data_IF_087679327057
#
_entry.id   IF_087679327057
#
_cell.length_a   1.000
_cell.length_b   1.000
_cell.length_c   1.000
_cell.angle_alpha   90.00
_cell.angle_beta   90.00
_cell.angle_gamma   90.00
#
_symmetry.space_group_name_H-M   'P 1'
#
loop_
_entity.id
_entity.type
_entity.pdbx_description
1 polymer ?
#
# COMPACT_ATOMS: atom_id res chain seq x y z
N UNK A 1 3.40 21.17 28.74
CA UNK A 1 2.06 20.73 28.04
C UNK A 1 1.39 21.73 28.00
N UNK A 2 1.50 23.13 29.00
CA UNK A 2 0.84 24.67 28.86
C UNK A 2 1.31 25.40 27.85
N UNK A 3 2.55 25.27 27.41
CA UNK A 3 2.58 25.86 25.82
C UNK A 3 1.77 25.23 25.04
N UNK A 4 0.84 24.22 24.89
CA UNK A 4 -0.06 23.74 23.60
C UNK A 4 -1.38 24.61 24.08
N UNK A 5 -2.14 24.54 25.37
CA UNK A 5 -3.10 25.04 26.04
C UNK A 5 -3.04 26.11 25.33
N UNK A 6 -1.93 27.43 26.07
CA UNK A 6 -2.39 28.92 25.37
C UNK A 6 -2.61 29.17 24.03
N UNK A 7 -1.91 28.19 23.12
CA UNK A 7 -2.35 28.81 21.47
C UNK A 7 -3.78 28.77 21.47
N UNK A 8 -4.44 27.43 21.82
CA UNK A 8 -5.45 26.70 21.76
C UNK A 8 -7.10 27.77 22.26
N UNK A 9 -6.65 28.36 23.07
CA UNK A 9 -7.85 29.60 23.83
C UNK A 9 -7.48 30.86 23.10
N UNK A 10 -6.58 31.42 21.82
CA UNK A 10 -6.63 32.55 21.12
C UNK A 10 -7.43 32.12 19.65
N UNK A 11 -9.26 31.73 20.04
CA UNK A 11 -9.79 31.51 19.12
C UNK A 11 -10.25 33.31 18.16
N UNK A 12 -9.28 33.38 17.22
CA UNK A 12 -9.67 34.20 16.13
C UNK A 12 -9.07 33.34 15.09
N UNK A 13 -9.47 32.16 14.08
CA UNK A 13 -8.83 32.15 12.92
C UNK A 13 -10.42 31.46 12.13
N UNK A 14 -10.88 32.07 11.17
CA UNK A 14 -11.99 32.16 10.44
C UNK A 14 -13.39 32.71 10.93
N UNK A 15 -13.18 34.16 11.47
CA UNK A 15 -14.33 34.68 11.10
C UNK A 15 -14.10 35.96 10.42
N UNK A 16 -14.48 37.09 9.66
CA UNK A 16 -14.65 38.29 9.36
C UNK A 16 -13.57 38.22 7.94
N UNK A 17 -14.75 38.92 6.67
CA UNK A 17 -15.89 39.67 7.17
C UNK A 17 -15.62 40.75 6.42
N UNK A 18 -15.51 41.46 5.36
CA UNK A 18 -15.20 42.45 4.55
C UNK A 18 -16.31 43.30 4.76
N UNK A 19 -15.67 44.77 5.50
CA UNK A 19 -16.45 45.59 5.79
C UNK A 19 -16.88 46.43 4.53
N UNK A 20 -18.02 47.19 4.21
CA UNK A 20 -18.72 47.80 3.05
C UNK A 20 -18.05 49.15 2.85
N UNK A 21 -17.70 49.82 2.22
CA UNK A 21 -17.47 51.22 1.62
C UNK A 21 -18.43 51.22 -0.03
N UNK A 22 -19.33 52.44 0.52
CA UNK A 22 -19.95 52.04 -0.93
C UNK A 22 -19.96 52.74 -2.07
N UNK A 23 -19.98 52.66 -3.22
CA UNK A 23 -19.96 53.74 -4.55
C UNK A 23 -21.22 53.41 -5.65
N UNK A 24 -22.07 54.05 -5.89
CA UNK A 24 -22.70 54.30 -7.18
C UNK A 24 -22.69 53.70 -8.57
N UNK A 25 -23.71 52.56 -9.45
CA UNK A 25 -22.56 52.17 -10.56
C UNK A 25 -23.42 53.35 -11.30
N UNK A 26 -21.99 53.56 -12.45
CA UNK A 26 -23.10 53.98 -13.74
C UNK A 26 -22.75 52.77 -14.98
N UNK A 27 -23.64 53.20 -15.60
CA UNK A 27 -24.26 52.97 -17.12
C UNK A 27 -24.00 51.50 -17.71
N UNK A 28 -25.50 51.03 -17.80
CA UNK A 28 -25.05 49.41 -19.07
C UNK A 28 -25.32 50.04 -20.49
N UNK A 29 -23.85 49.68 -20.57
CA UNK A 29 -23.32 49.27 -22.11
C UNK A 29 -23.54 47.41 -22.22
N UNK A 30 -24.54 48.17 -23.42
CA UNK A 30 -25.14 46.74 -24.05
C UNK A 30 -24.25 46.51 -25.08
N UNK A 31 -22.89 45.68 -25.13
CA UNK A 31 -22.25 45.39 -25.74
C UNK A 31 -22.07 43.64 -26.05
N UNK A 32 -22.82 43.27 -27.10
CA UNK A 32 -22.84 41.59 -27.22
C UNK A 32 -21.45 41.02 -27.99
N UNK A 33 -19.98 40.82 -27.56
CA UNK A 33 -18.88 40.08 -27.41
C UNK A 33 -19.48 38.32 -27.04
N UNK A 34 -19.17 37.76 -28.52
CA UNK A 34 -18.83 36.45 -28.20
C UNK A 34 -18.02 35.74 -27.32
N UNK A 35 -18.62 35.01 -25.84
CA UNK A 35 -17.44 34.57 -25.00
C UNK A 35 -17.01 32.98 -25.69
N UNK A 36 -15.29 33.49 -26.68
CA UNK A 36 -14.66 32.39 -26.80
C UNK A 36 -15.01 31.51 -25.91
N UNK A 37 -15.20 30.29 -26.03
CA UNK A 37 -14.60 29.33 -24.82
C UNK A 37 -13.16 29.16 -24.74
N UNK A 38 -12.77 29.21 -23.47
CA UNK A 38 -11.26 29.18 -23.45
C UNK A 38 -10.51 27.75 -24.19
N UNK A 39 -9.45 27.78 -24.69
CA UNK A 39 -9.80 26.33 -25.35
C UNK A 39 -8.85 25.39 -23.86
N UNK A 40 -9.92 24.36 -24.39
CA UNK A 40 -9.51 22.99 -22.75
C UNK A 40 -8.09 22.90 -22.97
N UNK A 41 -7.27 23.17 -21.90
CA UNK A 41 -6.00 22.84 -21.83
C UNK A 41 -6.83 20.72 -21.39
N UNK A 42 -5.79 20.25 -22.14
CA UNK A 42 -6.02 18.59 -22.17
C UNK A 42 -5.59 18.37 -20.67
N UNK A 43 -6.38 17.57 -20.55
CA UNK A 43 -6.11 16.33 -19.06
C UNK A 43 -4.70 16.37 -18.75
N UNK A 44 -3.94 16.32 -17.69
CA UNK A 44 -2.69 16.23 -17.39
C UNK A 44 -2.19 14.90 -17.85
N UNK A 45 -1.27 14.46 -18.11
CA UNK A 45 -0.58 13.30 -18.24
C UNK A 45 -0.58 12.81 -16.89
N UNK A 46 -1.20 11.57 -16.63
CA UNK A 46 -1.62 10.57 -15.88
C UNK A 46 -0.09 10.16 -15.31
N UNK A 47 0.38 10.12 -13.91
CA UNK A 47 1.22 9.72 -12.95
C UNK A 47 1.22 8.69 -12.21
N UNK A 48 1.84 7.57 -12.95
CA UNK A 48 2.52 6.20 -11.90
C UNK A 48 3.51 6.96 -10.59
N UNK A 49 3.18 6.87 -9.79
CA UNK A 49 4.39 6.48 -8.29
C UNK A 49 5.00 5.32 -7.93
N UNK A 50 6.05 5.14 -8.11
CA UNK A 50 6.88 3.58 -8.34
C UNK A 50 7.75 3.70 -6.95
N UNK A 51 6.89 2.96 -6.45
CA UNK A 51 8.05 2.65 -4.43
C UNK A 51 8.80 2.06 -4.74
N UNK A 52 10.20 2.00 -5.74
CA UNK A 52 11.00 1.13 -5.41
C UNK A 52 12.57 1.42 -4.72
N UNK A 53 13.32 0.82 -5.04
CA UNK A 53 14.81 0.90 -4.80
C UNK A 53 15.46 1.48 -6.31
N UNK A 54 16.38 1.51 -5.92
CA UNK A 54 17.09 2.49 -6.87
C UNK A 54 17.98 1.15 -8.36
N UNK A 55 18.09 0.03 -7.55
CA UNK A 55 18.47 -0.85 -8.29
C UNK A 55 17.79 -1.57 -9.81
N UNK A 56 16.39 -1.03 -10.26
CA UNK A 56 15.72 -0.83 -11.35
C UNK A 56 15.05 0.53 -11.77
N UNK A 57 15.77 0.83 -13.28
CA UNK A 57 14.68 2.27 -13.36
C UNK A 57 13.63 1.97 -14.17
N UNK A 58 12.62 1.69 -13.27
CA UNK A 58 11.28 1.68 -13.81
C UNK A 58 10.48 2.54 -14.81
N UNK A 59 11.18 4.04 -14.45
CA UNK A 59 10.62 5.14 -15.23
C UNK A 59 11.21 4.88 -16.93
N UNK A 60 12.59 4.55 -16.99
CA UNK A 60 13.26 3.64 -18.61
C UNK A 60 11.85 2.91 -19.09
N UNK A 61 11.59 1.40 -17.91
CA UNK A 61 11.22 0.30 -18.33
C UNK A 61 9.38 0.96 -18.62
N UNK A 62 8.65 2.15 -18.37
CA UNK A 62 7.81 2.74 -18.57
C UNK A 62 7.51 3.85 -19.85
N UNK A 63 9.01 3.95 -20.38
CA UNK A 63 9.45 5.04 -20.65
C UNK A 63 8.35 5.11 -22.55
N UNK A 64 7.61 5.94 -23.08
CA UNK A 64 6.78 5.90 -24.27
C UNK A 64 5.61 5.14 -24.30
N UNK A 65 5.18 4.33 -23.60
CA UNK A 65 3.98 4.26 -22.55
C UNK A 65 2.83 4.64 -22.66
N UNK A 66 1.54 4.32 -22.82
CA UNK A 66 0.40 5.14 -22.62
C UNK A 66 -0.77 4.44 -22.03
N UNK A 67 -1.35 5.10 -21.07
CA UNK A 67 -2.78 4.37 -20.13
C UNK A 67 -4.26 4.42 -21.62
N UNK A 68 -4.12 5.38 -22.58
CA UNK A 68 -5.39 5.41 -22.98
C UNK A 68 -4.66 5.73 -24.33
N UNK A 69 -3.47 5.66 -25.01
CA UNK A 69 -3.61 6.14 -26.46
C UNK A 69 -2.99 7.47 -26.45
N UNK A 70 -3.52 8.21 -25.68
CA UNK A 70 -3.85 9.68 -26.24
C UNK A 70 -3.03 10.81 -25.64
N UNK A 71 -1.79 10.08 -24.64
CA UNK A 71 -0.77 10.61 -23.63
C UNK A 71 -0.05 10.06 -22.94
N UNK A 72 1.51 10.20 -23.02
CA UNK A 72 2.41 9.62 -22.65
C UNK A 72 2.25 9.60 -21.20
N UNK A 73 2.66 8.31 -20.33
CA UNK A 73 2.58 8.05 -19.01
C UNK A 73 3.81 9.43 -18.08
N UNK A 74 3.06 9.74 -17.10
CA UNK A 74 4.24 10.00 -16.17
C UNK A 74 4.98 9.77 -15.25
N UNK A 75 6.22 9.50 -14.83
CA UNK A 75 6.40 8.00 -13.87
C UNK A 75 7.35 8.80 -13.28
N UNK A 76 7.06 8.81 -11.71
CA UNK A 76 8.18 8.68 -10.63
C UNK A 76 8.63 8.17 -9.62
N UNK A 77 9.76 7.81 -9.47
CA UNK A 77 9.90 6.76 -8.59
C UNK A 77 11.13 7.34 -7.62
N UNK A 78 10.98 6.34 -6.61
CA UNK A 78 11.42 6.96 -5.11
C UNK A 78 11.17 5.90 -3.60
N UNK A 79 11.97 5.91 -3.18
CA UNK A 79 11.52 5.06 -1.97
C UNK A 79 10.69 5.30 -0.92
N UNK A 80 10.64 4.26 0.02
CA UNK A 80 9.74 4.85 1.32
C UNK A 80 10.18 5.77 1.94
N UNK A 81 11.79 6.03 2.15
CA UNK A 81 12.31 7.02 3.05
C UNK A 81 12.32 8.32 2.38
N UNK A 82 12.26 8.39 1.46
CA UNK A 82 12.35 9.92 0.42
C UNK A 82 10.87 10.74 0.41
N UNK A 83 9.89 9.63 1.05
CA UNK A 83 8.48 10.24 0.66
C UNK A 83 7.69 10.35 2.26
N UNK A 84 7.07 11.60 1.77
CA UNK A 84 6.20 11.92 2.90
C UNK A 84 4.90 12.55 1.93
N UNK A 85 3.41 12.34 2.63
CA UNK A 85 2.30 13.03 2.36
C UNK A 85 1.20 13.37 3.23
N UNK A 86 0.33 14.24 2.76
CA UNK A 86 -1.03 14.99 3.32
C UNK A 86 -1.86 14.12 2.50
N UNK A 87 -3.21 12.83 3.16
CA UNK A 87 -4.00 12.99 2.52
C UNK A 87 -6.04 13.07 3.82
N UNK A 88 -6.70 13.49 2.76
CA UNK A 88 -7.92 14.32 3.09
C UNK A 88 -9.19 13.05 2.67
N UNK A 89 -10.10 12.88 3.45
CA UNK A 89 -11.25 12.37 3.24
C UNK A 89 -11.98 12.93 2.36
N UNK A 90 -12.20 13.51 2.01
CA UNK A 90 -12.51 14.66 0.82
C UNK A 90 -11.48 14.55 -0.57
N UNK A 91 -11.03 13.15 -0.61
CA UNK A 91 -10.08 12.81 -1.76
C UNK A 91 -8.92 13.67 -2.18
N UNK A 92 -8.34 14.38 -1.31
CA UNK A 92 -7.20 15.43 -1.43
C UNK A 92 -5.79 14.60 -1.25
N UNK A 93 -4.93 13.97 -1.90
CA UNK A 93 -3.46 13.24 -1.88
C UNK A 93 -2.61 14.45 -2.17
N UNK A 94 -1.83 14.64 -1.35
CA UNK A 94 -0.14 15.29 -1.52
C UNK A 94 0.51 14.70 -1.41
N UNK A 95 1.57 13.93 -1.96
CA UNK A 95 3.26 13.27 -2.47
C UNK A 95 3.84 14.10 -2.03
N UNK A 96 4.70 14.09 -1.49
CA UNK A 96 6.11 15.22 -1.29
C UNK A 96 7.26 14.10 -1.90
N UNK A 97 7.67 14.41 -2.44
CA UNK A 97 9.48 13.43 -2.80
C UNK A 97 10.12 14.41 -3.02
N UNK A 98 10.99 13.59 -1.50
CA UNK A 98 12.71 14.49 -1.07
C UNK A 98 13.79 13.56 -1.83
N UNK A 99 14.13 14.15 -2.84
CA UNK A 99 15.18 13.02 -3.43
C UNK A 99 16.58 13.81 -2.95
N UNK A 100 17.40 13.32 -2.64
CA UNK A 100 18.72 14.17 -1.69
C UNK A 100 19.41 14.83 -2.72
N UNK A 101 19.41 14.63 -4.15
CA UNK A 101 19.94 15.71 -5.28
C UNK A 101 18.89 16.25 -6.08
N UNK A 102 17.75 16.45 -5.79
CA UNK A 102 16.27 17.19 -6.19
C UNK A 102 15.62 17.98 -5.62
N UNK A 103 15.97 18.10 -4.23
CA UNK A 103 14.77 19.07 -3.12
C UNK A 103 13.57 18.32 -3.37
N UNK A 104 12.58 18.50 -2.46
CA UNK A 104 10.99 18.34 -1.93
C UNK A 104 10.36 19.28 -3.43
N UNK A 105 9.77 18.12 -3.60
CA UNK A 105 8.85 18.33 -4.95
C UNK A 105 7.85 18.14 -4.48
N UNK A 106 6.59 18.29 -4.92
CA UNK A 106 4.96 17.78 -4.22
C UNK A 106 4.34 17.27 -5.29
N UNK A 107 3.13 16.21 -5.46
CA UNK A 107 2.97 15.46 -7.00
C UNK A 107 1.65 14.78 -6.38
N UNK A 108 0.86 14.81 -6.83
CA UNK A 108 -0.75 14.30 -7.07
C UNK A 108 -0.83 13.02 -7.93
N UNK A 109 0.18 11.58 -7.29
CA UNK A 109 -0.16 10.54 -8.29
C UNK A 109 -1.74 9.94 -8.62
N UNK A 110 -1.83 9.68 -9.80
CA UNK A 110 -3.21 8.85 -10.66
C UNK A 110 -3.15 7.62 -10.00
N UNK A 111 -1.90 6.64 -9.44
CA UNK A 111 -1.81 5.09 -9.59
C UNK A 111 -0.61 5.04 -8.55
N UNK A 112 -0.56 4.31 -8.15
CA UNK A 112 0.74 3.55 -7.67
C UNK A 112 1.45 2.19 -7.77
N UNK A 113 2.33 1.72 -7.75
CA UNK A 113 3.34 1.09 -7.88
C UNK A 113 4.07 0.47 -6.79
N UNK A 114 4.04 -0.67 -5.77
CA UNK A 114 4.95 -0.80 -4.92
C UNK A 114 5.97 -2.03 -4.92
N UNK A 115 6.78 -1.60 -4.74
CA UNK A 115 8.30 -2.78 -5.24
C UNK A 115 9.10 -2.62 -4.41
N UNK A 116 9.27 -1.49 -3.51
CA UNK A 116 10.02 -1.74 -2.14
C UNK A 116 9.26 -2.60 -1.02
N UNK A 117 10.43 -3.48 -0.24
CA UNK A 117 9.93 -3.92 1.12
C UNK A 117 9.70 -3.17 2.07
N UNK A 118 8.33 -3.22 2.80
CA UNK A 118 7.99 -2.39 4.21
C UNK A 118 8.97 -2.70 5.18
N UNK A 119 10.39 -3.03 5.31
CA UNK A 119 11.37 -3.19 5.89
C UNK A 119 12.76 -2.72 5.85
N UNK A 120 12.76 -2.03 4.89
CA UNK A 120 14.04 -1.30 4.47
C UNK A 120 14.73 0.05 5.42
N UNK A 121 15.59 -0.62 6.35
CA UNK A 121 16.26 0.92 6.75
C UNK A 121 15.51 1.64 7.52
N UNK A 122 14.52 1.93 7.43
CA UNK A 122 13.72 3.44 8.14
C UNK A 122 12.73 2.95 9.45
N UNK A 123 12.90 4.35 10.42
CA UNK A 123 12.46 4.40 11.78
C UNK A 123 10.89 3.27 11.62
N UNK A 124 11.12 1.97 12.85
CA UNK A 124 9.35 0.85 12.36
C UNK A 124 8.30 1.63 12.48
N UNK A 125 7.73 1.02 11.18
CA UNK A 125 6.16 1.58 10.47
C UNK A 125 6.00 2.39 9.61
N UNK A 126 7.17 3.50 8.75
CA UNK A 126 7.03 4.77 8.21
C UNK A 126 6.33 3.74 6.65
N UNK A 127 6.51 2.85 5.80
CA UNK A 127 5.97 2.26 5.00
C UNK A 127 4.70 2.25 5.23
N UNK A 128 4.26 1.40 6.56
CA UNK A 128 2.37 0.92 6.61
C UNK A 128 2.00 2.36 6.93
N UNK A 129 2.47 3.41 7.50
CA UNK A 129 1.89 4.99 7.52
C UNK A 129 1.56 5.42 6.12
N UNK A 130 2.61 5.20 5.58
CA UNK A 130 2.44 5.53 3.72
C UNK A 130 1.05 4.91 3.07
N UNK A 131 1.04 3.70 3.12
CA UNK A 131 0.24 2.88 2.40
C UNK A 131 -0.91 3.39 2.97
N UNK A 132 -1.30 3.53 4.39
CA UNK A 132 -2.56 4.02 4.85
C UNK A 132 -2.83 5.62 4.18
N UNK A 133 -1.89 6.17 4.16
CA UNK A 133 -1.95 7.48 3.45
C UNK A 133 -2.66 7.52 2.38
N UNK A 134 -1.91 7.02 1.24
CA UNK A 134 -2.11 7.34 0.16
C UNK A 134 -3.61 6.32 0.17
N UNK A 135 -4.23 4.72 0.84
CA UNK A 135 -5.50 4.67 0.58
C UNK A 135 -6.85 5.62 1.30
N UNK A 136 -6.40 5.92 2.15
CA UNK A 136 -7.16 7.53 2.74
C UNK A 136 -7.19 8.32 1.36
N UNK A 137 -5.98 8.92 0.63
CA UNK A 137 -6.21 9.82 -0.63
C UNK A 137 -7.14 9.16 -1.73
N UNK A 138 -7.69 7.86 -1.81
CA UNK A 138 -8.17 7.33 -2.84
C UNK A 138 -7.48 6.64 -3.68
N UNK A 139 -5.99 7.10 -3.93
CA UNK A 139 -5.38 6.35 -5.25
C UNK A 139 -5.44 4.89 -5.33
N UNK A 140 -5.53 4.32 -6.66
CA UNK A 140 -5.60 2.86 -7.03
C UNK A 140 -4.25 2.74 -6.63
N UNK A 141 -3.99 0.98 -7.22
CA UNK A 141 -2.50 0.60 -7.13
C UNK A 141 -2.54 -1.05 -7.28
N UNK A 142 -0.83 -1.28 -7.55
CA UNK A 142 -1.18 -2.98 -7.73
C UNK A 142 0.54 -3.57 -6.95
N UNK A 143 0.05 -4.22 -5.81
CA UNK A 143 -1.05 -5.01 -5.46
C UNK A 143 -1.88 -3.53 -4.83
N UNK A 144 -3.34 -4.09 -4.40
CA UNK A 144 -3.98 -3.36 -3.63
C UNK A 144 -3.73 -2.70 -2.17
N UNK A 145 -3.78 -1.44 -2.00
CA UNK A 145 -3.17 -0.92 -0.72
C UNK A 145 -3.57 -1.21 0.70
N UNK A 146 -4.56 -1.84 0.80
CA UNK A 146 -5.44 -2.68 2.17
C UNK A 146 -4.50 -4.23 1.77
N UNK A 147 -4.46 -5.29 0.74
CA UNK A 147 -3.62 -5.99 0.90
C UNK A 147 -1.83 -5.63 1.09
N UNK A 148 -1.17 -4.99 0.25
CA UNK A 148 0.14 -4.73 0.90
C UNK A 148 0.15 -3.79 2.05
N UNK A 149 -0.85 -3.50 2.86
CA UNK A 149 -0.93 -3.17 4.27
C UNK A 149 -0.69 -4.41 5.54
N UNK A 150 -1.75 -5.53 5.06
CA UNK A 150 -1.84 -6.88 5.67
C UNK A 150 -0.21 -7.46 5.34
N UNK A 151 -0.26 -7.51 4.18
CA UNK A 151 1.19 -8.02 3.69
C UNK A 151 2.35 -7.37 4.02
N UNK A 152 2.44 -6.67 4.45
CA UNK A 152 3.84 -5.74 5.29
C UNK A 152 3.25 -5.86 6.98
N UNK A 153 2.74 -6.94 7.60
CA UNK A 153 2.40 -7.30 9.04
C UNK A 153 2.73 -8.89 8.89
N UNK A 154 3.89 -8.94 9.02
CA UNK A 154 4.15 -10.64 8.91
C UNK A 154 3.15 -11.88 9.77
N UNK A 155 3.38 -11.19 10.86
CA UNK A 155 2.14 -12.00 11.71
C UNK A 155 0.58 -12.03 11.31
N UNK A 156 0.43 -10.81 10.69
CA UNK A 156 -1.26 -10.90 9.70
C UNK A 156 -1.23 -11.65 8.41
N UNK A 157 -0.09 -11.60 7.94
CA UNK A 157 0.12 -12.58 6.74
C UNK A 157 0.12 -13.94 6.94
N UNK A 158 0.73 -14.08 8.11
CA UNK A 158 1.31 -15.76 8.72
C UNK A 158 -0.23 -16.59 9.02
N UNK A 159 -0.70 -15.32 9.89
CA UNK A 159 -2.50 -15.77 10.34
C UNK A 159 -3.11 -16.40 8.99
N UNK A 160 -3.21 -15.42 8.11
CA UNK A 160 -3.72 -16.00 6.06
C UNK A 160 -3.11 -17.29 5.63
N UNK A 161 -1.97 -17.15 6.00
CA UNK A 161 -1.18 -18.93 5.28
C UNK A 161 -1.49 -20.02 6.09
N UNK A 162 -1.49 -19.82 8.14
CA UNK A 162 -2.43 -20.68 8.46
C UNK A 162 -3.88 -20.87 8.56
N UNK A 163 -4.67 -20.16 8.01
CA UNK A 163 -5.89 -20.43 7.21
C UNK A 163 -5.95 -21.12 6.26
N UNK A 164 -5.09 -20.67 4.95
CA UNK A 164 -5.12 -21.71 3.97
C UNK A 164 -4.52 -22.95 4.40
N UNK A 165 -3.55 -23.25 4.84
CA UNK A 165 -3.48 -24.34 5.41
C UNK A 165 -4.53 -25.11 6.25
N UNK A 166 -5.62 -24.52 7.25
CA UNK A 166 -6.64 -25.50 7.49
C UNK A 166 -7.16 -25.59 6.71
N UNK A 167 -7.71 -25.24 5.84
CA UNK A 167 -8.86 -24.80 4.20
C UNK A 167 -8.23 -25.76 3.56
N UNK A 168 -6.81 -25.81 3.41
CA UNK A 168 -6.51 -27.20 1.94
C UNK A 168 -5.86 -28.57 2.88
N UNK A 169 -5.51 -28.00 3.74
CA UNK A 169 -4.87 -29.40 4.66
C UNK A 169 -3.38 -29.20 4.69
N UNK A 170 -2.73 -29.76 5.64
CA UNK A 170 -1.05 -29.93 5.35
C UNK A 170 -0.07 -30.59 3.93
N UNK A 171 -0.90 -31.68 3.79
CA UNK A 171 0.08 -32.35 2.29
C UNK A 171 -0.17 -31.14 1.18
N UNK A 172 -1.63 -30.76 0.85
CA UNK A 172 -1.97 -29.91 0.47
C UNK A 172 -0.92 -28.16 -0.18
N UNK A 173 -1.09 -27.32 1.16
CA UNK A 173 -0.10 -26.26 1.50
C UNK A 173 1.09 -26.25 2.88
N UNK A 174 1.96 -27.28 2.17
CA UNK A 174 2.85 -27.68 3.64
C UNK A 174 3.92 -26.00 4.41
N UNK A 175 2.84 -25.29 4.85
CA UNK A 175 3.41 -24.14 5.48
C UNK A 175 4.01 -24.30 6.72
N UNK A 176 5.66 -24.19 7.05
CA UNK A 176 6.00 -24.18 8.06
C UNK A 176 5.43 -23.50 9.50
N UNK A 177 5.32 -24.81 10.35
CA UNK A 177 4.65 -24.51 12.08
C UNK A 177 5.66 -22.93 12.44
N UNK A 178 4.74 -22.21 12.58
CA UNK A 178 5.64 -20.91 13.54
C UNK A 178 4.99 -21.33 14.29
N UNK A 179 4.98 -20.38 15.89
CA UNK A 179 4.36 -19.87 17.11
C UNK A 179 4.06 -18.15 16.86
N UNK A 180 3.06 -17.47 17.30
CA UNK A 180 3.48 -16.09 17.67
C UNK A 180 3.55 -15.86 18.89
N UNK A 181 4.36 -15.16 19.09
CA UNK A 181 4.80 -14.22 20.97
C UNK A 181 3.88 -13.45 21.06
N UNK A 182 3.45 -12.52 21.84
CA UNK A 182 2.67 -11.33 21.84
C UNK A 182 3.65 -10.66 23.19
N UNK A 183 4.55 -11.66 23.75
CA UNK A 183 5.38 -10.28 24.80
C UNK A 183 6.58 -11.41 24.89
N UNK A 184 7.62 -11.03 25.49
CA UNK A 184 8.77 -11.65 25.77
C UNK A 184 8.94 -12.81 25.99
N UNK A 185 8.23 -13.17 27.47
CA UNK A 185 8.47 -14.74 28.14
C UNK A 185 7.38 -15.41 27.20
N UNK A 186 7.42 -15.69 26.19
CA UNK A 186 6.93 -16.24 25.33
C UNK A 186 7.73 -17.33 24.58
N UNK A 187 9.11 -15.92 23.94
CA UNK A 187 9.86 -16.19 23.74
C UNK A 187 10.75 -17.13 24.44
N UNK A 188 11.39 -16.79 25.58
CA UNK A 188 11.65 -17.45 26.36
C UNK A 188 11.55 -18.95 27.26
N UNK A 189 10.19 -18.78 26.93
CA UNK A 189 9.09 -20.40 26.49
C UNK A 189 9.63 -21.13 26.11
N UNK A 190 10.29 -22.51 26.75
CA UNK A 190 10.55 -23.52 25.24
C UNK A 190 11.48 -23.06 24.36
N UNK A 191 12.47 -22.50 24.21
CA UNK A 191 13.13 -22.00 22.90
C UNK A 191 13.68 -23.69 22.18
N UNK A 192 13.77 -23.57 20.79
CA UNK A 192 14.25 -24.63 20.41
C UNK A 192 16.00 -23.79 19.18
N UNK A 193 17.09 -24.27 19.77
CA UNK A 193 17.99 -23.36 18.74
C UNK A 193 18.57 -24.22 17.36
N UNK A 194 19.02 -23.73 16.40
CA UNK A 194 19.06 -22.72 15.73
C UNK A 194 17.07 -21.91 15.41
N UNK A 195 16.96 -21.00 16.00
CA UNK A 195 15.82 -20.16 15.60
C UNK A 195 15.44 -19.48 14.57
N UNK A 196 14.62 -19.17 14.15
CA UNK A 196 14.51 -17.49 13.16
C UNK A 196 13.10 -16.76 14.13
N UNK A 197 13.37 -15.42 14.67
CA UNK A 197 12.21 -14.94 15.52
C UNK A 197 12.27 -13.36 14.31
N UNK A 198 11.11 -13.36 14.33
CA UNK A 198 10.30 -11.77 13.13
C UNK A 198 9.90 -11.16 13.97
N UNK A 199 10.04 -9.75 14.37
CA UNK A 199 9.49 -8.88 15.03
C UNK A 199 8.62 -7.93 14.09
N UNK A 200 7.52 -7.87 14.91
CA UNK A 200 6.84 -6.52 14.32
C UNK A 200 6.03 -5.91 15.32
N UNK A 201 6.35 -4.28 14.99
CA UNK A 201 7.13 -3.76 14.18
C UNK A 201 8.61 -4.05 14.49
N UNK A 202 8.91 -3.71 13.65
CA UNK A 202 10.73 -4.37 13.56
C UNK A 202 11.91 -3.24 13.97
N UNK A 203 12.18 -3.52 15.42
CA UNK A 203 12.89 -2.85 16.10
C UNK A 203 14.52 -2.41 15.24
N UNK A 204 14.75 -1.28 14.98
CA UNK A 204 15.78 -0.14 14.31
C UNK A 204 16.07 -0.85 12.90
N UNK A 205 14.61 -1.02 12.19
CA UNK A 205 14.65 -1.50 10.63
C UNK A 205 15.06 -3.01 10.67
N UNK A 206 15.23 -4.09 12.11
CA UNK A 206 15.69 -5.30 12.04
C UNK A 206 14.94 -6.14 12.25
N UNK A 207 13.39 -6.37 11.21
CA UNK A 207 12.83 -7.10 11.26
C UNK A 207 12.76 -8.92 11.71
N UNK A 208 14.42 -9.50 11.01
CA UNK A 208 14.14 -11.03 11.46
C UNK A 208 15.46 -11.23 11.35
N UNK A 209 15.67 -12.12 13.06
CA UNK A 209 16.81 -12.41 13.04
C UNK A 209 17.21 -14.10 13.53
N UNK A 210 18.25 -14.64 12.92
CA UNK A 210 18.48 -15.57 13.21
C UNK A 210 19.03 -16.09 14.76
N UNK A 211 19.02 -17.13 15.59
CA UNK A 211 18.88 -16.84 17.07
C UNK A 211 20.02 -18.26 17.50
N UNK A 212 20.98 -17.98 17.51
CA UNK A 212 21.81 -19.71 17.47
C UNK A 212 21.64 -19.97 19.18
N UNK A 213 22.25 -18.84 20.53
CA UNK A 213 21.83 -19.40 22.29
C UNK A 213 20.95 -18.30 22.49
N UNK A 214 20.55 -18.61 23.83
CA UNK A 214 20.13 -18.35 25.19
C UNK A 214 20.35 -16.53 25.45
N UNK A 215 21.35 -15.94 25.18
CA UNK A 215 21.93 -14.81 25.50
C UNK A 215 21.28 -13.70 24.05
N UNK A 216 21.85 -14.70 22.86
CA UNK A 216 20.97 -13.75 21.73
C UNK A 216 19.18 -13.85 21.94
N UNK A 217 19.11 -15.13 21.79
CA UNK A 217 17.62 -15.00 22.22
C UNK A 217 17.27 -13.72 23.55
N UNK A 218 17.69 -13.64 24.67
CA UNK A 218 17.82 -12.66 25.64
C UNK A 218 17.88 -11.35 24.89
N UNK A 219 18.89 -10.79 24.03
CA UNK A 219 18.87 -9.28 23.82
C UNK A 219 17.60 -9.36 22.71
N UNK A 220 17.08 -10.03 22.09
CA UNK A 220 15.93 -10.46 20.99
C UNK A 220 14.48 -9.97 21.38
N UNK A 221 14.45 -11.00 22.85
CA UNK A 221 13.13 -10.27 24.13
C UNK A 221 13.36 -9.13 24.42
N UNK A 222 14.66 -8.94 24.96
CA UNK A 222 14.72 -7.28 25.38
C UNK A 222 13.97 -6.10 24.27
N UNK A 223 14.72 -6.27 23.06
CA UNK A 223 14.21 -5.50 21.96
C UNK A 223 12.84 -5.52 21.43
N UNK A 224 12.13 -6.87 21.39
CA UNK A 224 10.75 -6.87 21.33
C UNK A 224 9.98 -6.24 22.59
N UNK A 225 10.56 -6.47 23.78
CA UNK A 225 9.92 -5.70 24.65
C UNK A 225 9.42 -3.87 24.75
N UNK A 226 10.97 -3.75 24.24
CA UNK A 226 11.32 -2.08 24.17
C UNK A 226 10.39 -1.37 23.51
N UNK A 227 10.36 -2.10 21.86
CA UNK A 227 9.83 -1.83 20.66
C UNK A 227 8.15 -1.97 21.03
N UNK A 228 7.68 -2.70 21.82
CA UNK A 228 6.43 -3.37 22.31
C UNK A 228 5.71 -4.28 21.04
N UNK A 229 6.65 -4.93 20.70
CA UNK A 229 6.55 -5.81 19.12
C UNK A 229 5.86 -7.37 19.54
N UNK A 230 5.32 -7.67 18.52
CA UNK A 230 5.04 -9.21 18.27
C UNK A 230 6.33 -10.00 17.85
N UNK A 231 6.48 -10.99 18.36
CA UNK A 231 7.38 -11.47 17.61
C UNK A 231 6.62 -13.03 16.91
N UNK A 232 6.94 -13.68 14.85
CA UNK A 232 6.96 -15.23 14.91
C UNK A 232 8.20 -15.91 14.92
N UNK A 233 8.00 -16.47 15.72
CA UNK A 233 9.31 -17.73 15.93
C UNK A 233 9.00 -18.94 15.17
N UNK A 234 10.00 -19.41 14.09
CA UNK A 234 10.14 -20.50 13.41
C UNK A 234 11.13 -21.20 13.76
N UNK A 235 11.65 -22.56 13.95
CA UNK A 235 12.56 -23.19 13.91
C UNK A 235 13.37 -23.11 12.95
N UNK A 236 14.66 -23.63 13.05
CA UNK A 236 15.58 -23.65 11.35
C UNK A 236 15.12 -25.31 10.93
N UNK A 237 14.65 -25.15 9.66
CA UNK A 237 14.74 -25.78 8.95
C UNK A 237 15.80 -26.07 8.04
N UNK A 238 16.35 -27.56 8.16
CA UNK A 238 17.44 -27.79 6.90
C UNK A 238 16.57 -28.37 5.33
N UNK A 239 17.14 -27.69 4.79
CA UNK A 239 16.90 -28.00 3.44
C UNK A 239 18.16 -27.75 2.81
N UNK A 240 18.17 -28.40 1.00
CA UNK A 240 18.95 -28.25 0.70
C UNK A 240 19.36 -27.85 -1.26
N UNK A 241 17.44 -27.30 -1.31
CA UNK A 241 17.30 -26.65 -2.46
C UNK A 241 16.36 -25.59 -1.91
N UNK A 242 16.14 -24.11 -2.62
CA UNK A 242 15.06 -23.72 -2.41
C UNK A 242 13.96 -23.57 -3.60
N UNK A 243 12.99 -23.22 -3.66
CA UNK A 243 11.93 -23.36 -4.91
C UNK A 243 11.15 -22.01 -4.74
N UNK A 244 11.19 -21.24 -5.20
CA UNK A 244 10.17 -20.26 -5.65
C UNK A 244 9.16 -20.34 -6.95
N UNK A 245 7.73 -20.32 -6.32
CA UNK A 245 7.05 -19.93 -7.14
C UNK A 245 6.02 -18.97 -7.05
N UNK A 246 6.04 -18.01 -8.42
CA UNK A 246 5.93 -16.43 -8.65
C UNK A 246 4.63 -16.67 -9.66
N UNK A 247 3.23 -15.39 -9.27
CA UNK A 247 2.69 -15.45 -10.37
C UNK A 247 2.68 -13.48 -10.33
N UNK A 248 2.75 -13.45 -11.85
CA UNK A 248 2.60 -12.00 -12.31
C UNK A 248 1.09 -11.49 -13.17
N UNK A 249 -0.01 -10.99 -12.65
CA UNK A 249 -1.20 -11.18 -13.11
C UNK A 249 -1.28 -12.83 -13.64
N UNK A 250 -1.62 -12.99 -14.96
CA UNK A 250 -1.71 -14.67 -15.16
C UNK A 250 -0.71 -15.81 -15.45
N UNK A 251 0.75 -14.99 -15.38
CA UNK A 251 1.51 -15.59 -15.57
C UNK A 251 2.61 -16.06 -14.66
N UNK A 252 2.89 -17.03 -14.63
CA UNK A 252 4.07 -17.93 -13.34
C UNK A 252 5.26 -18.19 -14.01
N UNK A 253 5.92 -18.32 -12.85
CA UNK A 253 7.11 -19.27 -13.29
C UNK A 253 7.37 -20.29 -11.60
N UNK A 254 8.28 -20.93 -12.18
CA UNK A 254 8.83 -21.61 -11.32
C UNK A 254 10.32 -21.40 -11.34
N UNK A 255 11.01 -21.26 -10.39
CA UNK A 255 12.62 -21.42 -10.18
C UNK A 255 13.15 -22.28 -8.92
N UNK A 256 14.39 -22.38 -9.40
CA UNK A 256 15.36 -23.59 -8.28
C UNK A 256 16.24 -23.20 -8.35
N UNK A 257 17.38 -23.68 -7.25
CA UNK A 257 18.53 -23.32 -7.08
C UNK A 257 19.04 -23.81 -5.32
N UNK A 258 20.48 -24.05 -5.23
CA UNK A 258 20.83 -24.66 -4.14
C UNK A 258 20.44 -24.03 -3.17
N UNK A 259 20.76 -24.54 -1.89
CA UNK A 259 20.84 -24.13 -0.45
C UNK A 259 22.37 -23.73 0.23
N UNK A 260 22.84 -23.07 -0.67
CA UNK A 260 24.48 -22.30 0.15
C UNK A 260 24.43 -21.97 1.25
N UNK A 261 25.48 -22.13 2.13
CA UNK A 261 25.23 -21.65 3.35
C UNK A 261 25.87 -20.44 3.69
N UNK A 262 25.57 -19.20 3.89
CA UNK A 262 25.81 -18.03 4.13
C UNK A 262 25.18 -17.12 3.25
N UNK A 263 24.92 -17.07 1.80
CA UNK A 263 24.83 -16.32 0.73
C UNK A 263 22.85 -15.74 0.87
N UNK A 264 22.93 -14.64 0.51
CA UNK A 264 21.34 -13.94 0.31
C UNK A 264 20.62 -14.97 -0.46
N UNK A 265 19.31 -15.07 -0.61
CA UNK A 265 18.65 -15.82 -1.59
C UNK A 265 18.76 -15.13 -2.78
N UNK A 266 19.31 -16.09 -3.96
CA UNK A 266 19.37 -15.90 -5.25
C UNK A 266 20.72 -14.59 -5.99
N UNK A 267 21.82 -14.73 -5.04
CA UNK A 267 22.88 -14.22 -5.21
C UNK A 267 23.70 -14.96 -5.06
N UNK A 268 24.92 -15.49 -5.62
CA UNK A 268 25.59 -15.98 -6.23
C UNK A 268 25.38 -17.31 -6.77
N UNK A 269 23.47 -18.33 -6.10
CA UNK A 269 23.82 -19.57 -6.55
C UNK A 269 23.15 -19.72 -7.89
N UNK A 270 23.45 -20.54 -8.46
CA UNK A 270 22.63 -20.84 -10.15
C UNK A 270 20.98 -21.25 -10.21
N UNK A 271 20.27 -20.21 -10.65
CA UNK A 271 18.46 -20.08 -10.40
C UNK A 271 18.68 -20.94 -11.74
N UNK A 272 17.93 -22.06 -11.47
CA UNK A 272 17.57 -22.47 -12.65
C UNK A 272 15.76 -22.68 -12.96
N UNK A 273 15.46 -22.44 -13.75
CA UNK A 273 14.08 -22.41 -14.42
C UNK A 273 13.66 -23.96 -13.98
N UNK A 274 12.41 -24.50 -13.50
CA UNK A 274 11.83 -25.72 -13.77
C UNK A 274 9.85 -25.74 -14.18
N UNK A 275 10.07 -26.81 -14.28
CA UNK A 275 8.85 -27.15 -14.86
C UNK A 275 7.85 -26.75 -13.48
N UNK A 276 6.59 -26.22 -13.85
CA UNK A 276 5.38 -25.51 -12.98
C UNK A 276 4.50 -26.78 -12.65
N UNK A 277 4.39 -27.25 -11.22
CA UNK A 277 3.74 -28.74 -11.42
C UNK A 277 2.30 -28.00 -10.68
N UNK A 278 0.86 -28.32 -10.82
CA UNK A 278 0.07 -28.62 -10.48
C UNK A 278 -0.29 -27.82 -9.12
N UNK A 279 0.42 -29.02 -8.00
CA UNK A 279 1.13 -28.38 -6.84
C UNK A 279 1.73 -27.23 -6.07
N UNK A 280 2.35 -26.85 -6.97
CA UNK A 280 3.18 -25.81 -6.96
C UNK A 280 2.57 -24.43 -7.20
N UNK A 281 1.35 -24.24 -8.49
CA UNK A 281 0.34 -23.74 -8.94
C UNK A 281 -0.27 -23.61 -8.05
N UNK A 282 -1.16 -24.58 -7.07
CA UNK A 282 -2.19 -23.98 -6.12
C UNK A 282 -1.68 -23.62 -4.93
N UNK A 283 -0.32 -23.20 -4.54
CA UNK A 283 -0.31 -22.70 -3.64
C UNK A 283 -0.03 -21.14 -3.95
N UNK A 284 0.73 -21.62 -4.96
CA UNK A 284 0.68 -19.56 -5.50
C UNK A 284 -0.62 -19.09 -6.14
N UNK A 285 -1.94 -19.52 -6.31
CA UNK A 285 -3.05 -19.35 -6.83
C UNK A 285 -4.07 -19.54 -5.55
N UNK A 286 -3.66 -20.37 -4.15
CA UNK A 286 -4.26 -20.02 -3.01
C UNK A 286 -3.41 -18.31 -2.12
N UNK A 287 -2.28 -18.09 -2.49
CA UNK A 287 -1.63 -17.27 -2.14
C UNK A 287 -2.32 -15.24 -2.71
N UNK A 288 -2.59 -15.50 -3.85
CA UNK A 288 -3.30 -14.39 -4.94
C UNK A 288 -4.25 -14.08 -4.74
N UNK A 289 -5.63 -15.46 -3.83
CA UNK A 289 -6.39 -14.58 -3.60
C UNK A 289 -6.78 -13.73 -1.83
N UNK A 290 -5.57 -13.99 -1.39
CA UNK A 290 -5.03 -13.41 -0.39
C UNK A 290 -5.68 -11.59 0.25
N UNK A 291 -5.96 -11.25 0.83
CA UNK A 291 -6.85 -9.98 1.33
C UNK A 291 -7.60 -9.32 0.11
N UNK A 292 -8.50 -10.12 -0.43
CA UNK A 292 -9.06 -9.63 -1.12
C UNK A 292 -9.02 -9.64 -3.08
N UNK A 293 -7.23 -10.34 -3.33
CA UNK A 293 -6.53 -10.43 -4.63
C UNK A 293 -5.24 -9.60 -4.55
N UNK A 294 -4.19 -10.38 -4.76
CA UNK A 294 -3.05 -9.57 -5.39
C UNK A 294 -2.25 -10.35 -6.74
N UNK A 295 -1.91 -9.28 -7.32
CA UNK A 295 -2.00 -9.22 -8.70
C UNK A 295 -0.51 -10.01 -8.61
N UNK A 296 0.22 -9.42 -7.79
CA UNK A 296 1.92 -9.74 -7.88
C UNK A 296 2.35 -10.85 -6.42
N UNK A 297 2.37 -11.94 -6.17
CA UNK A 297 3.13 -12.64 -5.45
C UNK A 297 4.04 -14.11 -6.03
N UNK A 298 4.76 -14.42 -4.75
CA UNK A 298 5.03 -15.71 -4.38
C UNK A 298 5.38 -16.32 -3.42
N UNK A 299 5.25 -17.49 -3.51
CA UNK A 299 5.50 -18.78 -2.84
C UNK A 299 7.05 -19.24 -2.83
N UNK A 300 7.64 -19.18 -1.59
CA UNK A 300 9.09 -19.91 -1.45
C UNK A 300 8.98 -21.22 -0.28
N UNK A 301 9.46 -22.05 -1.09
CA UNK A 301 9.42 -23.43 -0.56
C UNK A 301 11.21 -24.06 0.02
N UNK A 302 11.82 -24.20 1.20
CA UNK A 302 12.54 -25.25 1.54
C UNK A 302 12.26 -26.60 1.22
N UNK A 303 12.74 -27.50 0.58
CA UNK A 303 13.48 -28.64 0.14
C UNK A 303 14.12 -29.29 1.28
N UNK A 304 13.38 -30.12 2.08
CA UNK A 304 14.46 -31.18 3.66
C UNK A 304 15.12 -32.22 2.34
N UNK A 305 16.43 -32.70 3.10
CA UNK A 305 16.94 -33.73 2.50
C UNK A 305 16.22 -34.83 2.71
N UNK A 306 15.16 -35.22 3.67
CA UNK A 306 13.51 -36.28 3.43
C UNK A 306 12.96 -36.23 1.80
N UNK A 307 13.19 -34.90 1.03
CA UNK A 307 12.95 -34.92 0.08
C UNK A 307 11.30 -33.91 0.11
N UNK A 308 11.13 -33.67 0.65
CA UNK A 308 9.41 -33.19 1.74
C UNK A 308 9.90 -31.56 1.42
N UNK A 309 8.63 -30.96 0.78
CA UNK A 309 8.68 -29.14 0.73
C UNK A 309 7.56 -28.39 1.73
N UNK A 310 8.38 -27.52 2.08
CA UNK A 310 8.27 -26.77 3.35
C UNK A 310 7.72 -25.33 2.75
N UNK A 311 6.83 -24.76 2.83
CA UNK A 311 6.51 -23.11 2.26
C UNK A 311 6.87 -22.40 3.63
N UNK A 312 7.81 -21.74 3.33
CA UNK A 312 8.67 -20.75 4.05
C UNK A 312 8.09 -19.22 4.47
N UNK A 313 8.41 -19.05 3.36
CA UNK A 313 7.54 -17.19 2.73
C UNK A 313 6.95 -17.28 1.86
N UNK A 314 6.17 -15.99 1.86
CA UNK A 314 4.92 -15.77 0.68
C UNK A 314 5.58 -14.12 0.86
N UNK A 315 5.45 -13.89 -0.85
CA UNK A 315 6.05 -12.52 -0.79
C UNK A 315 4.73 -11.69 -1.33
N UNK A 316 4.21 -10.39 -1.28
CA UNK A 316 3.28 -9.67 -2.85
C UNK A 316 4.46 -9.18 -3.68
N UNK A 317 3.61 -7.72 -3.72
CA UNK A 317 4.45 -6.84 -4.93
C UNK A 317 5.68 -6.33 -4.37
N UNK A 318 6.76 -6.74 -3.38
CA UNK A 318 7.70 -6.33 -3.52
C UNK A 318 8.82 -7.42 -3.56
N UNK A 319 8.06 -8.73 -4.30
CA UNK A 319 9.15 -9.62 -4.26
C UNK A 319 10.29 -9.47 -5.04
N UNK A 320 11.75 -10.09 -5.26
CA UNK A 320 12.94 -9.74 -5.74
C UNK A 320 12.44 -10.92 -7.11
N UNK A 321 12.90 -9.95 -7.83
CA UNK A 321 13.07 -10.60 -9.62
C UNK A 321 14.20 -11.26 -9.32
N UNK A 322 14.65 -12.86 -10.09
CA UNK A 322 15.51 -13.51 -9.64
C UNK A 322 15.77 -14.32 -11.37
N UNK A 323 16.75 -15.09 -11.71
CA UNK A 323 17.17 -15.60 -12.44
C UNK A 323 17.31 -15.16 -13.56
N UNK A 324 17.22 -15.73 -14.86
CA UNK A 324 17.39 -15.75 -16.02
C UNK A 324 15.61 -14.92 -16.55
N UNK A 325 15.01 -15.27 -16.22
CA UNK A 325 13.58 -14.61 -16.71
C UNK A 325 13.30 -12.95 -15.66
N UNK A 326 14.21 -12.45 -15.32
CA UNK A 326 13.96 -11.66 -14.32
C UNK A 326 13.45 -9.84 -15.18
N UNK A 327 14.11 -10.21 -16.31
CA UNK A 327 13.78 -8.86 -17.17
C UNK A 327 12.52 -8.75 -17.87
N UNK A 328 12.23 -10.06 -18.33
CA UNK A 328 10.84 -10.61 -19.00
C UNK A 328 9.49 -10.26 -17.89
N UNK A 329 10.10 -10.64 -16.42
CA UNK A 329 9.09 -10.17 -15.39
C UNK A 329 8.94 -8.51 -15.16
N UNK A 330 9.83 -8.19 -15.05
CA UNK A 330 10.14 -6.96 -15.53
C UNK A 330 8.93 -6.01 -16.31
N UNK A 331 9.02 -6.45 -17.27
CA UNK A 331 7.84 -6.16 -18.59
C UNK A 331 6.68 -6.40 -18.28
N UNK A 332 6.36 -7.79 -17.49
CA UNK A 332 4.85 -8.41 -17.57
C UNK A 332 4.68 -7.65 -16.41
N UNK A 333 5.42 -7.00 -15.31
CA UNK A 333 4.84 -6.01 -13.99
C UNK A 333 4.28 -4.65 -15.14
N UNK A 334 5.21 -4.04 -16.18
CA UNK A 334 4.93 -3.14 -16.84
C UNK A 334 3.20 -3.11 -18.03
N UNK A 335 3.50 -4.25 -18.19
CA UNK A 335 1.81 -4.62 -18.77
C UNK A 335 0.96 -4.98 -18.07
N UNK A 336 0.74 -5.35 -16.67
CA UNK A 336 -0.08 -5.68 -15.69
C UNK A 336 -0.58 -4.07 -15.17
N UNK A 337 0.33 -3.44 -15.16
CA UNK A 337 0.28 -1.78 -13.94
C UNK A 337 -0.48 -1.03 -15.43
N UNK A 338 0.33 -1.12 -16.86
CA UNK A 338 -1.14 -0.24 -17.85
C UNK A 338 -2.11 -1.10 -17.97
N UNK A 339 -2.35 -2.16 -17.96
CA UNK A 339 -3.69 -3.00 -17.68
C UNK A 339 -4.69 -2.53 -16.50
N UNK A 340 -4.09 -2.32 -15.22
CA UNK A 340 -4.84 -1.72 -13.90
C UNK A 340 -5.01 -0.53 -14.12
N UNK A 341 -4.10 0.85 -14.72
CA UNK A 341 -4.03 1.82 -14.98
C UNK A 341 -5.06 1.96 -16.30
N UNK A 342 -5.68 1.53 -17.17
CA UNK A 342 -7.02 1.19 -18.16
C UNK A 342 -8.02 1.16 -17.25
N UNK A 343 -7.80 -0.26 -16.77
CA UNK A 343 -9.02 -0.38 -15.58
C UNK A 343 -9.72 0.81 -14.78
N UNK A 344 -9.03 1.52 -14.18
CA UNK A 344 -9.26 2.28 -12.74
C UNK A 344 -9.26 3.55 -13.14
N UNK A 345 -8.27 3.90 -14.38
CA UNK A 345 -8.79 5.11 -14.94
C UNK A 345 -9.55 6.13 -15.65
N UNK A 346 -10.15 6.86 -15.72
CA UNK A 346 -10.85 7.67 -16.48
C UNK A 346 -10.52 7.58 -18.11
N UNK A 347 -11.48 7.20 -19.07
CA UNK A 347 -10.76 7.38 -20.35
C UNK A 347 -11.25 9.31 -20.38
N UNK A 348 -10.22 9.94 -21.23
CA UNK A 348 -10.00 11.42 -21.51
C UNK A 348 -11.78 10.85 -22.56
N UNK A 349 -12.93 11.92 -22.02
CA UNK A 349 -13.80 12.15 -23.28
C UNK A 349 -13.55 12.54 -24.58
N UNK A 350 -13.20 11.54 -25.51
CA UNK A 350 -12.81 12.50 -27.35
C UNK A 350 -14.08 12.46 -27.80
N UNK A 351 -13.91 14.18 -28.05
CA UNK A 351 -15.09 14.73 -28.89
C UNK A 351 -15.68 14.23 -30.12
N UNK A 352 -16.94 13.99 -29.16
CA UNK A 352 -17.95 13.44 -29.95
C UNK A 352 -18.17 13.83 -31.55
N UNK A 353 -17.95 12.87 -32.61
CA UNK A 353 -18.16 13.86 -33.95
C UNK A 353 -19.43 14.63 -33.60
N UNK A 354 -19.51 15.80 -34.15
CA UNK A 354 -20.44 16.72 -34.13
C UNK A 354 -21.62 16.18 -34.58
N UNK A 355 -22.83 15.80 -33.86
CA UNK A 355 -24.05 14.99 -34.55
C UNK A 355 -24.56 16.10 -36.13
N UNK A 356 -24.61 15.76 -37.23
CA UNK A 356 -25.63 17.56 -37.97
C UNK A 356 -26.43 17.38 -37.28
N UNK A 357 -26.59 18.56 -37.21
CA UNK A 357 -27.76 19.51 -36.92
C UNK A 357 -28.66 19.03 -38.09
N UNK A 358 -30.11 18.90 -37.88
CA UNK A 358 -30.93 18.76 -38.66
C UNK A 358 -31.08 19.65 -39.16
N UNK A 359 -31.36 20.30 -40.94
CA UNK A 359 -31.63 21.55 -41.30
C UNK A 359 -32.77 21.49 -41.30
N UNK A 360 -33.68 22.30 -40.59
CA UNK A 360 -34.97 22.64 -40.22
C UNK A 360 -35.49 23.14 -41.90
N UNK A 361 -36.43 22.26 -42.76
CA UNK A 361 -36.78 22.79 -43.75
C UNK A 361 -38.00 23.21 -43.52
N UNK A 362 -38.50 24.42 -43.53
CA UNK A 362 -39.44 25.57 -43.29
C UNK A 362 -40.58 25.31 -44.32
N UNK A 363 -41.42 25.05 -44.39
CA UNK A 363 -42.70 24.09 -44.61
C UNK A 363 -43.73 25.28 -43.87
N UNK A 364 -44.21 26.09 -45.18
CA UNK A 364 -45.70 26.78 -44.19
C UNK A 364 -46.62 25.78 -44.58
N UNK A 365 -48.01 25.26 -43.16
CA UNK A 365 -48.78 24.27 -43.12
C UNK A 365 -49.60 24.88 -42.19
N UNK A 366 -51.11 25.64 -42.40
CA UNK A 366 -51.91 25.97 -41.60
C UNK A 366 -52.69 24.74 -41.11
N UNK A 367 -53.21 23.97 -40.19
CA UNK A 367 -54.50 23.73 -39.44
C UNK A 367 -54.22 23.28 -38.08
N UNK A 368 -55.02 23.45 -36.82
CA UNK A 368 -55.51 22.63 -36.14
C UNK A 368 -56.78 22.66 -36.11
N UNK A 369 -57.47 21.62 -34.97
CA UNK A 369 -57.39 21.48 -33.67
C UNK A 369 -57.02 20.12 -33.48
N UNK A 370 -56.65 19.98 -32.14
CA UNK A 370 -57.90 18.42 -31.40
C UNK A 370 -56.64 17.68 -30.16
N UNK A 371 -56.64 18.50 -28.85
CA UNK A 371 -56.42 17.56 -27.61
C UNK A 371 -56.90 17.19 -26.70
N UNK A 372 -57.89 15.91 -26.53
CA UNK A 372 -58.45 15.96 -24.58
C UNK A 372 -57.30 16.36 -23.46
N UNK A 373 -57.29 15.91 -22.36
CA UNK A 373 -56.84 16.51 -21.44
C UNK A 373 -56.46 15.12 -20.52
N UNK A 374 -54.98 15.47 -20.22
CA UNK A 374 -54.75 14.51 -18.80
C UNK A 374 -54.65 14.85 -17.68
N UNK A 375 -54.88 14.33 -16.57
CA UNK A 375 -54.88 14.99 -14.89
C UNK A 375 -53.82 15.46 -14.59
N UNK A 376 -54.12 16.14 -13.16
CA UNK A 376 -52.59 16.37 -12.41
C UNK A 376 -53.64 16.35 -10.99
N UNK A 377 -53.25 15.38 -9.87
CA UNK A 377 -53.07 15.37 -8.70
C UNK A 377 -51.73 16.36 -7.85
N UNK A 378 -52.26 17.47 -7.08
CA UNK A 378 -51.08 18.16 -6.34
C UNK A 378 -51.32 17.71 -5.04
N UNK A 379 -50.52 18.00 -3.90
CA UNK A 379 -49.80 16.97 -2.67
C UNK A 379 -50.83 17.84 -1.55
N UNK A 380 -50.59 16.70 -0.58
CA UNK A 380 -51.28 16.93 0.83
C UNK A 380 -49.70 16.42 1.83
N UNK A 381 -49.90 17.39 3.17
CA UNK A 381 -49.62 17.53 4.48
C UNK A 381 -49.72 18.34 5.12
N UNK A 382 -49.20 18.76 6.60
CA UNK A 382 -48.46 17.31 7.17
C UNK A 382 -48.51 17.39 8.51
N UNK A 383 -48.93 17.04 9.83
CA UNK A 383 -48.64 18.36 10.70
C UNK A 383 -48.13 17.72 12.12
N UNK A 384 -46.47 18.26 12.21
CA UNK A 384 -46.31 18.41 13.25
C UNK A 384 -45.61 17.70 14.44
N UNK A 385 -44.48 18.90 15.14
CA UNK A 385 -43.75 17.53 16.24
C UNK A 385 -43.75 18.15 17.21
N UNK A 386 -43.54 17.39 18.60
CA UNK A 386 -42.01 18.39 19.33
C UNK A 386 -40.73 17.49 20.14
N UNK A 387 -40.03 17.95 20.71
CA UNK A 387 -38.09 17.58 20.72
C UNK A 387 -38.36 17.04 22.19
N UNK A 388 -36.82 16.83 22.22
CA UNK A 388 -36.54 15.49 23.44
C UNK A 388 -36.42 16.26 25.06
N UNK A 389 -36.00 15.54 25.41
CA UNK A 389 -35.66 15.71 27.33
C UNK A 389 -34.59 14.38 27.55
N UNK A 390 -33.52 15.22 28.22
CA UNK A 390 -32.59 15.00 29.14
C UNK A 390 -31.96 13.55 29.70
N UNK A 391 -30.67 13.12 29.94
CA UNK A 391 -30.12 12.15 30.38
C UNK A 391 -29.92 11.91 31.60
N UNK A 392 -29.23 11.01 32.42
CA UNK A 392 -28.80 10.92 33.72
C UNK A 392 -26.74 10.56 33.22
N UNK A 393 -26.04 10.55 34.21
CA UNK A 393 -24.92 10.45 34.62
C UNK A 393 -24.65 8.75 34.86
N UNK A 394 -23.48 7.99 35.11
CA UNK A 394 -22.79 7.29 36.22
C UNK A 394 -21.17 8.56 35.94
N UNK A 395 -20.75 7.72 37.90
CA UNK A 395 -19.83 8.70 37.68
C UNK A 395 -18.63 7.34 37.94
N UNK A 396 -17.49 7.53 37.64
CA UNK A 396 -16.10 6.95 38.38
C UNK A 396 -15.07 7.36 38.61
N UNK A 397 -13.99 7.08 39.31
CA UNK A 397 -12.78 7.76 39.72
C UNK A 397 -11.45 7.58 38.96
N UNK A 398 -10.20 8.46 39.65
CA UNK A 398 -9.21 7.93 38.32
C UNK A 398 -8.55 7.61 39.69
N UNK A 399 -7.21 7.07 39.01
CA UNK A 399 -6.30 6.74 40.16
C UNK A 399 -4.91 7.50 39.16
N UNK A 400 -3.71 7.61 39.65
CA UNK A 400 -2.76 8.55 38.74
C UNK A 400 -1.64 8.19 38.32
N UNK A 401 -1.14 9.34 37.24
CA UNK A 401 0.01 8.17 36.75
C UNK A 401 1.36 8.82 36.69
N UNK A 402 2.63 7.89 36.67
CA UNK A 402 3.84 8.55 36.72
C UNK A 402 4.38 9.17 35.54
N UNK A 403 5.67 9.70 35.80
CA UNK A 403 6.58 10.46 34.92
C UNK A 403 6.65 10.40 33.69
N UNK A 404 7.43 11.33 32.91
CA UNK A 404 8.20 10.08 31.66
C UNK A 404 9.86 10.41 31.55
N UNK A 405 10.69 9.53 32.07
CA UNK A 405 11.68 9.09 31.83
C UNK A 405 12.38 9.41 30.15
N UNK A 406 13.90 10.95 30.75
CA UNK A 406 14.25 10.85 29.24
C UNK A 406 15.50 10.01 29.21
N UNK A 407 15.55 8.72 28.29
CA UNK A 407 16.45 8.26 27.82
C UNK A 407 16.30 7.58 26.67
N UNK A 408 16.04 8.08 25.71
CA UNK A 408 15.62 7.49 24.27
C UNK A 408 16.48 7.82 23.29
N UNK A 409 17.70 8.66 23.50
CA UNK A 409 18.78 8.94 22.07
C UNK A 409 20.13 7.50 22.55
N UNK A 410 20.02 7.32 23.50
CA UNK A 410 21.71 6.15 23.74
C UNK A 410 21.39 4.98 23.50
N UNK A 411 19.99 4.69 23.99
CA UNK A 411 19.57 3.20 23.86
C UNK A 411 19.29 2.59 22.36
N UNK A 412 18.77 3.76 21.13
CA UNK A 412 18.64 3.40 19.91
C UNK A 412 20.62 3.32 19.18
N UNK A 413 21.25 3.99 20.33
CA UNK A 413 22.55 4.04 19.83
C UNK A 413 23.43 2.62 20.12
N UNK A 414 23.56 2.29 21.46
CA UNK A 414 23.75 1.21 22.11
C UNK A 414 23.37 -0.06 21.33
N UNK A 415 21.97 -0.21 20.80
CA UNK A 415 21.21 -1.22 20.36
C UNK A 415 21.82 -1.18 18.69
N UNK A 416 21.71 -0.19 18.25
CA UNK A 416 22.66 -0.60 16.84
C UNK A 416 23.66 -1.00 16.84
N UNK A 417 25.21 -0.94 18.03
CA UNK A 417 25.93 -1.40 18.49
C UNK A 417 25.89 -2.88 18.84
N UNK A 418 25.53 -3.05 19.40
CA UNK A 418 25.04 -4.58 20.07
C UNK A 418 24.78 -5.62 18.82
N UNK A 419 23.29 -5.10 17.85
CA UNK A 419 23.41 -5.85 16.67
C UNK A 419 24.37 -5.83 16.02
N UNK A 420 25.32 -4.73 15.72
CA UNK A 420 26.77 -5.03 14.90
C UNK A 420 27.52 -5.99 15.38
N UNK A 421 27.66 -6.15 16.80
CA UNK A 421 28.42 -7.20 17.61
C UNK A 421 28.04 -8.55 17.35
N UNK A 422 26.74 -8.53 17.69
CA UNK A 422 26.04 -10.02 17.29
C UNK A 422 25.91 -10.71 15.75
N UNK A 423 26.39 -9.77 14.46
CA UNK A 423 26.55 -10.30 13.74
C UNK A 423 27.59 -10.40 13.05
N UNK A 424 29.10 -10.24 13.93
CA UNK A 424 29.95 -10.22 13.09
C UNK A 424 31.07 -11.51 13.60
N UNK A 425 30.24 -12.78 13.55
CA UNK A 425 31.14 -13.81 13.05
C UNK A 425 30.17 -14.82 12.08
#
# INVERSE_FOLDING_TARGET
>A
MEYLRRRLSDGNFLAGGGGVGGGDPPGVGQGGGGVGRPPRTPPPAPLLLVIAPPGTDWVKLFKGKSVHGDVELRVEQAQFSELSLVASTHGALSVTIDTPRGGPRRVTPDFVLVREPPGGGGAGGAPRRLLVGLHLGGVPSSDPLPALYACAHPPCLFAQLARLQRELGPEAFPLVPQRFCNRPRGLLTAPTFPMTVTLSPAPAGVGKVRVGTPEALGVVAGAMGGARAGALVQGSLGGTQRLRVQRIGEEYRALRWPLVAGDPPGEGAQVEPVALSPRHRGWVDACARLFGGVDICGVEALRGPDGREHIVQVFGSWMPLVGPGAAEDQGRIVELVLARMRAELPRPRSPSPARPRPQVSVTSGSTRPGTPPQQRPAPQAPPLAPKPILAPKPGGAQPPSPAPEQGGAESIRSLRQSFASLFAD
#
